data_IF_761801683093
#
_entry.id   IF_761801683093
#
_cell.length_a   1.000
_cell.length_b   1.000
_cell.length_c   1.000
_cell.angle_alpha   90.00
_cell.angle_beta   90.00
_cell.angle_gamma   90.00
#
_symmetry.space_group_name_H-M   'P 1'
#
loop_
_entity.id
_entity.type
_entity.pdbx_description
1 polymer ?
#
# COMPACT_ATOMS: atom_id res chain seq x y z
N UNK A 1 -7.91 -3.37 -3.36
CA UNK A 1 -9.16 -3.96 -2.65
C UNK A 1 -9.75 -5.47 -3.53
N UNK A 2 -10.15 -4.82 -4.48
CA UNK A 2 -11.30 -6.00 -5.72
C UNK A 2 -10.79 -7.23 -5.43
N UNK A 3 -9.20 -7.53 -5.83
CA UNK A 3 -8.50 -8.55 -5.85
C UNK A 3 -8.29 -9.75 -4.97
N UNK A 4 -8.04 -8.61 -3.53
CA UNK A 4 -7.44 -9.21 -2.68
C UNK A 4 -9.01 -9.83 -1.90
N UNK A 5 -10.05 -9.09 -2.29
CA UNK A 5 -11.48 -9.76 -1.74
C UNK A 5 -11.85 -10.84 -3.03
N UNK A 6 -11.85 -10.95 -3.85
CA UNK A 6 -12.04 -12.16 -4.78
C UNK A 6 -10.95 -13.47 -4.04
N UNK A 7 -9.65 -13.01 -3.56
CA UNK A 7 -9.22 -14.43 -2.92
C UNK A 7 -9.58 -14.91 -1.79
N UNK A 8 -9.96 -13.67 -1.27
CA UNK A 8 -11.08 -14.00 0.52
C UNK A 8 -12.39 -14.74 0.15
N UNK A 9 -12.83 -14.45 -1.22
CA UNK A 9 -14.34 -15.24 -0.81
C UNK A 9 -13.86 -16.44 -1.80
N UNK A 10 -12.70 -16.69 -2.55
CA UNK A 10 -12.49 -17.96 -3.56
C UNK A 10 -12.57 -19.07 -2.34
N UNK A 11 -11.40 -19.01 -1.46
CA UNK A 11 -11.13 -19.79 -0.56
C UNK A 11 -12.25 -19.67 1.00
N UNK A 12 -12.89 -18.80 1.29
CA UNK A 12 -13.94 -18.79 2.01
C UNK A 12 -15.25 -19.39 1.75
N UNK A 13 -15.57 -19.48 0.71
CA UNK A 13 -16.85 -20.23 0.04
C UNK A 13 -16.62 -21.29 -0.44
N UNK A 14 -15.42 -21.77 -1.01
CA UNK A 14 -15.25 -23.33 -1.18
C UNK A 14 -15.36 -23.96 0.54
N UNK A 15 -15.47 -23.20 1.66
CA UNK A 15 -15.36 -23.74 3.00
C UNK A 15 -16.93 -23.63 3.73
N UNK A 16 -18.04 -22.75 2.82
CA UNK A 16 -19.28 -22.73 3.15
C UNK A 16 -19.61 -21.52 3.63
N UNK A 17 -18.93 -20.72 4.16
CA UNK A 17 -18.44 -19.26 4.85
C UNK A 17 -19.15 -18.28 3.66
N UNK A 18 -19.51 -17.36 4.52
CA UNK A 18 -20.11 -16.15 3.61
C UNK A 18 -19.14 -14.55 3.62
N UNK A 19 -19.31 -13.73 3.02
CA UNK A 19 -18.25 -12.86 3.23
C UNK A 19 -19.05 -11.81 3.54
N UNK A 20 -19.29 -11.01 4.41
CA UNK A 20 -19.96 -9.39 4.47
C UNK A 20 -18.76 -8.49 4.58
N UNK A 21 -18.66 -8.01 3.00
CA UNK A 21 -17.88 -7.07 2.94
C UNK A 21 -18.17 -5.35 3.39
N UNK A 22 -17.50 -5.14 4.74
CA UNK A 22 -17.37 -3.20 4.68
C UNK A 22 -16.42 -2.39 4.60
N UNK A 23 -16.79 -1.06 3.87
CA UNK A 23 -15.67 -0.03 3.25
C UNK A 23 -15.92 1.22 4.09
N UNK A 24 -14.87 1.39 4.64
CA UNK A 24 -14.41 3.03 5.48
C UNK A 24 -14.44 4.12 4.42
N UNK A 25 -13.73 3.76 3.38
CA UNK A 25 -13.51 4.80 2.37
C UNK A 25 -12.15 5.83 3.31
N UNK A 26 -11.15 4.84 3.69
CA UNK A 26 -9.90 5.94 4.85
C UNK A 26 -10.14 6.17 6.26
N UNK A 27 -11.82 6.56 6.20
CA UNK A 27 -12.82 7.25 7.51
C UNK A 27 -12.59 6.31 8.43
N UNK A 28 -11.99 6.66 10.07
CA UNK A 28 -11.50 5.48 11.42
C UNK A 28 -13.14 5.98 12.05
N UNK A 29 -13.69 6.35 11.71
CA UNK A 29 -15.12 6.89 12.61
C UNK A 29 -16.01 5.34 12.00
N UNK A 30 -16.15 5.56 10.24
CA UNK A 30 -16.62 4.84 9.73
C UNK A 30 -16.40 2.78 10.02
N UNK A 31 -14.63 3.03 9.40
CA UNK A 31 -14.37 1.77 10.37
C UNK A 31 -14.31 1.15 11.68
N UNK A 32 -14.31 1.80 12.70
CA UNK A 32 -15.34 1.49 13.77
C UNK A 32 -16.38 0.92 13.87
N UNK A 33 -17.48 2.07 13.00
CA UNK A 33 -18.89 1.56 13.17
C UNK A 33 -18.98 -0.04 12.55
N UNK A 34 -18.56 0.04 11.42
CA UNK A 34 -18.29 -1.28 10.75
C UNK A 34 -18.04 -2.47 11.46
N UNK A 35 -17.12 -2.02 12.69
CA UNK A 35 -15.98 -2.99 13.34
C UNK A 35 -17.18 -3.26 14.26
N UNK A 36 -18.43 -2.29 15.32
CA UNK A 36 -19.16 -2.67 15.57
C UNK A 36 -20.39 -3.48 15.48
N UNK A 37 -20.72 -2.99 13.97
CA UNK A 37 -21.88 -3.75 13.61
C UNK A 37 -21.58 -5.12 13.28
N UNK A 38 -20.59 -5.56 13.03
CA UNK A 38 -19.73 -7.00 13.06
C UNK A 38 -19.73 -7.74 14.39
N UNK A 39 -19.19 -7.07 15.33
CA UNK A 39 -19.54 -7.08 16.68
C UNK A 39 -20.97 -7.96 16.88
N UNK A 40 -21.72 -7.12 16.63
CA UNK A 40 -23.56 -7.41 16.17
C UNK A 40 -24.24 -8.61 15.49
N UNK A 41 -23.08 -8.48 14.47
CA UNK A 41 -23.87 -9.32 13.63
C UNK A 41 -23.58 -11.08 14.16
N UNK A 42 -22.40 -11.09 14.91
CA UNK A 42 -21.32 -11.95 15.82
C UNK A 42 -20.28 -13.05 14.63
N UNK A 43 -19.92 -11.97 13.98
CA UNK A 43 -19.68 -13.12 12.81
C UNK A 43 -18.28 -13.78 13.18
N UNK A 44 -17.94 -15.14 12.43
CA UNK A 44 -16.98 -16.07 12.56
C UNK A 44 -15.80 -15.22 13.09
N UNK A 45 -15.66 -14.47 12.25
CA UNK A 45 -14.22 -13.72 12.17
C UNK A 45 -13.96 -12.08 11.21
N UNK A 46 -12.88 -11.56 11.43
CA UNK A 46 -13.03 -10.21 10.64
C UNK A 46 -11.50 -10.40 10.21
N UNK A 47 -11.29 -10.07 8.99
CA UNK A 47 -10.15 -10.27 7.85
C UNK A 47 -10.29 -8.69 7.95
N UNK A 48 -9.24 -8.03 7.79
CA UNK A 48 -8.97 -6.04 7.95
C UNK A 48 -7.73 -5.41 7.33
N UNK A 49 -8.39 -4.48 6.77
CA UNK A 49 -7.17 -3.48 5.90
C UNK A 49 -7.38 -2.73 7.17
N UNK A 50 -7.02 -1.74 8.15
CA UNK A 50 -6.92 -0.88 8.78
C UNK A 50 -6.11 0.38 7.99
N UNK A 51 -7.59 1.68 8.01
CA UNK A 51 -7.36 2.39 7.33
C UNK A 51 -6.69 3.56 8.56
N UNK A 52 -6.86 3.45 9.91
CA UNK A 52 -6.20 4.24 11.01
C UNK A 52 -6.04 3.46 12.18
N UNK A 53 -4.75 2.18 12.17
CA UNK A 53 -4.66 1.23 13.42
C UNK A 53 -4.21 2.24 14.87
N UNK A 54 -4.15 3.66 14.42
CA UNK A 54 -3.50 4.30 15.75
C UNK A 54 -5.02 4.74 16.78
N UNK A 55 -5.44 5.55 15.49
CA UNK A 55 -7.32 5.46 16.18
C UNK A 55 -7.73 4.22 16.52
N UNK A 56 -7.77 3.11 15.80
CA UNK A 56 -8.63 1.66 15.76
C UNK A 56 -7.79 0.98 16.85
N UNK A 57 -7.01 0.78 17.04
CA UNK A 57 -6.68 -0.27 17.64
C UNK A 57 -7.20 -0.66 19.16
N UNK A 58 -8.02 0.28 19.96
CA UNK A 58 -8.67 -0.39 20.60
C UNK A 58 -10.16 -1.15 20.36
N UNK A 59 -10.73 -1.36 19.40
CA UNK A 59 -11.85 -1.94 19.14
C UNK A 59 -11.11 -2.75 18.67
N UNK A 60 -9.91 -3.01 17.59
CA UNK A 60 -9.25 -4.15 17.23
C UNK A 60 -9.19 -5.49 18.16
N UNK A 61 -8.56 -4.87 19.86
CA UNK A 61 -8.33 -5.58 20.23
C UNK A 61 -9.50 -6.42 21.16
N UNK A 62 -10.72 -5.20 21.68
CA UNK A 62 -11.88 -5.34 22.44
C UNK A 62 -12.79 -6.48 20.82
N UNK A 63 -12.48 -6.42 19.85
CA UNK A 63 -12.75 -7.71 19.27
C UNK A 63 -12.39 -9.38 19.33
N UNK A 64 -11.00 -9.45 19.71
CA UNK A 64 -9.88 -10.04 19.97
C UNK A 64 -10.32 -10.67 20.80
N UNK A 65 -10.43 -9.79 22.23
CA UNK A 65 -10.31 -10.02 23.98
C UNK A 65 -11.76 -10.87 23.62
N UNK A 66 -13.00 -10.44 22.92
CA UNK A 66 -14.43 -11.64 22.89
C UNK A 66 -14.25 -12.65 22.13
N UNK A 67 -12.86 -13.42 21.80
CA UNK A 67 -12.60 -14.62 21.33
C UNK A 67 -13.34 -14.20 19.70
N UNK A 68 -13.30 -13.40 19.05
CA UNK A 68 -13.57 -12.96 17.43
C UNK A 68 -11.97 -12.98 16.57
N UNK A 69 -11.67 -14.29 15.84
CA UNK A 69 -10.91 -14.32 15.39
C UNK A 69 -9.99 -12.95 14.34
N UNK A 70 -9.35 -12.60 14.38
CA UNK A 70 -8.76 -11.45 13.47
C UNK A 70 -7.57 -11.64 13.18
N UNK A 71 -7.61 -11.57 11.67
CA UNK A 71 -6.49 -11.41 10.68
C UNK A 71 -6.21 -9.97 9.54
N UNK A 72 -4.87 -9.43 9.84
CA UNK A 72 -4.75 -8.08 9.17
C UNK A 72 -4.19 -8.83 7.75
N UNK A 73 -4.62 -7.95 6.94
CA UNK A 73 -3.74 -7.45 5.55
C UNK A 73 -2.96 -6.56 5.25
N UNK A 74 -2.15 -5.93 4.51
CA UNK A 74 -1.70 -5.02 3.45
C UNK A 74 -1.14 -4.24 5.04
N UNK A 75 -2.08 -3.57 5.57
CA UNK A 75 -1.84 -2.51 6.80
C UNK A 75 -1.98 -3.37 8.19
N UNK A 76 -0.88 -3.76 8.66
CA UNK A 76 -0.88 -4.91 9.91
C UNK A 76 -0.19 -3.58 11.12
N UNK A 77 -1.05 -3.30 11.79
CA UNK A 77 -1.01 -2.72 13.10
C UNK A 77 0.14 -3.49 13.94
N UNK A 78 1.15 -2.53 14.50
CA UNK A 78 2.20 -3.44 15.71
C UNK A 78 1.75 -3.28 16.70
N UNK A 79 0.61 -2.94 17.47
CA UNK A 79 0.17 -3.17 18.50
C UNK A 79 -1.27 -3.50 19.02
N UNK A 80 -1.20 -4.37 17.71
CA UNK A 80 -2.72 -5.21 17.82
C UNK A 80 -2.11 -6.85 17.64
N UNK A 81 -1.96 -7.32 18.72
CA UNK A 81 -1.71 -9.19 18.15
C UNK A 81 -2.61 -9.51 17.39
N UNK A 82 -2.12 -10.13 16.55
CA UNK A 82 -3.17 -10.51 15.39
C UNK A 82 -2.79 -11.29 14.26
N UNK A 83 -2.92 -12.31 13.69
CA UNK A 83 -2.18 -12.67 12.59
C UNK A 83 -2.49 -12.13 11.00
N UNK A 84 -1.41 -11.50 10.32
CA UNK A 84 -1.06 -11.13 9.40
C UNK A 84 -0.51 -11.44 8.03
N UNK A 85 -1.08 -10.75 7.00
CA UNK A 85 -0.01 -10.91 5.63
C UNK A 85 0.13 -10.07 5.36
N UNK A 86 1.67 -9.62 4.87
CA UNK A 86 2.22 -8.42 4.51
C UNK A 86 2.99 -8.68 3.16
N UNK A 87 3.51 -7.35 2.41
CA UNK A 87 5.16 -7.19 2.12
C UNK A 87 5.95 -6.85 2.64
N UNK A 88 7.27 -7.04 2.42
CA UNK A 88 8.25 -5.80 2.75
C UNK A 88 8.38 -4.84 2.51
N UNK A 89 7.60 -3.96 2.37
CA UNK A 89 7.58 -2.64 2.21
C UNK A 89 8.93 -1.80 1.95
N UNK A 90 9.32 -1.75 3.12
CA UNK A 90 11.06 -1.35 3.28
C UNK A 90 11.70 -1.78 1.97
N UNK A 91 12.57 -3.18 1.91
CA UNK A 91 12.87 -3.99 0.95
C UNK A 91 12.64 -3.43 -0.79
N UNK A 92 11.34 -3.50 -1.14
CA UNK A 92 10.68 -3.63 -2.06
C UNK A 92 10.86 -1.89 -2.46
N UNK A 93 10.60 -0.88 -1.63
CA UNK A 93 11.04 0.41 -2.02
C UNK A 93 12.57 0.84 -2.28
N UNK A 94 13.64 -0.19 -1.92
CA UNK A 94 14.71 -0.52 -2.04
C UNK A 94 15.54 -0.60 -3.22
N UNK A 95 14.58 -1.60 -4.04
CA UNK A 95 14.85 -2.49 -4.92
C UNK A 95 14.17 -1.01 -5.68
N UNK A 96 12.95 -0.56 -5.57
CA UNK A 96 12.04 0.28 -6.65
C UNK A 96 13.28 1.56 -7.00
N UNK A 97 13.92 2.43 -5.80
CA UNK A 97 14.78 3.41 -5.85
C UNK A 97 16.15 2.69 -7.02
N UNK A 98 16.59 1.16 -6.39
CA UNK A 98 17.58 0.71 -7.29
C UNK A 98 17.65 0.54 -8.79
N UNK A 99 16.05 0.61 -9.22
CA UNK A 99 15.46 0.30 -10.16
C UNK A 99 15.49 2.21 -10.82
N UNK A 100 15.35 3.04 -9.74
CA UNK A 100 14.92 4.43 -10.50
C UNK A 100 16.75 5.09 -10.98
N UNK A 101 17.54 4.16 -9.79
CA UNK A 101 19.12 4.75 -9.89
C UNK A 101 19.65 4.09 -11.08
N UNK A 102 19.30 2.68 -11.81
CA UNK A 102 19.70 1.74 -13.21
C UNK A 102 19.32 2.78 -14.07
N UNK A 103 18.11 3.46 -14.13
CA UNK A 103 17.80 4.12 -15.02
C UNK A 103 17.78 5.70 -15.49
N UNK A 104 19.09 5.77 -14.44
CA UNK A 104 19.68 7.11 -14.61
C UNK A 104 18.95 8.32 -14.16
N UNK A 105 18.29 7.69 -13.27
CA UNK A 105 17.82 8.94 -12.48
C UNK A 105 18.76 9.25 -11.10
N UNK A 106 19.14 10.53 -10.76
CA UNK A 106 19.90 11.32 -10.31
C UNK A 106 19.25 12.22 -9.25
N UNK A 107 18.32 13.11 -9.19
CA UNK A 107 17.09 13.80 -8.43
C UNK A 107 16.12 12.87 -8.21
N UNK A 108 15.54 12.50 -7.50
CA UNK A 108 14.19 11.60 -7.45
C UNK A 108 13.57 12.06 -6.29
N UNK A 109 12.51 12.12 -6.35
CA UNK A 109 11.71 12.90 -5.41
C UNK A 109 10.51 11.52 -5.13
N UNK A 110 10.05 11.65 -3.25
CA UNK A 110 9.10 10.72 -2.91
C UNK A 110 7.57 11.44 -2.91
N UNK A 111 6.86 11.15 -3.28
CA UNK A 111 5.58 11.20 -3.27
C UNK A 111 5.44 10.15 -1.24
N UNK A 112 5.33 10.82 -0.38
CA UNK A 112 5.32 9.79 0.45
C UNK A 112 3.71 9.96 1.17
N UNK A 113 3.36 9.12 1.50
CA UNK A 113 1.47 8.18 1.76
C UNK A 113 1.59 9.17 3.46
N UNK A 114 0.13 9.31 3.48
CA UNK A 114 0.21 9.83 4.87
C UNK A 114 0.87 8.60 6.37
N UNK A 115 1.19 9.57 7.44
CA UNK A 115 2.23 9.19 8.32
C UNK A 115 1.67 8.11 9.40
N UNK A 116 0.28 8.04 9.02
CA UNK A 116 -0.50 7.15 10.14
C UNK A 116 -0.69 5.61 9.57
N UNK A 117 -0.45 5.36 8.33
CA UNK A 117 -0.24 4.48 7.48
C UNK A 117 0.65 3.47 7.82
N UNK A 118 1.01 2.23 8.17
CA UNK A 118 2.43 1.83 8.54
C UNK A 118 3.02 1.52 7.11
N UNK A 119 2.66 0.92 6.31
CA UNK A 119 3.09 0.71 4.88
C UNK A 119 3.40 1.59 4.15
N UNK A 120 2.94 2.88 4.11
CA UNK A 120 3.56 4.19 3.37
C UNK A 120 4.83 5.06 4.70
N UNK A 121 5.20 4.69 5.85
CA UNK A 121 6.03 4.32 7.10
C UNK A 121 7.16 3.82 6.05
N UNK A 122 7.32 2.58 6.01
CA UNK A 122 8.17 1.88 5.76
C UNK A 122 8.83 2.16 4.03
N UNK A 123 7.80 2.26 3.14
CA UNK A 123 8.13 2.79 2.27
C UNK A 123 9.00 3.78 2.09
N UNK A 124 8.74 4.86 2.82
CA UNK A 124 9.60 6.23 3.10
C UNK A 124 10.90 6.18 3.48
N UNK A 125 10.72 4.84 4.62
CA UNK A 125 11.95 4.57 5.23
C UNK A 125 12.97 3.89 4.19
N UNK A 126 12.52 2.93 3.03
CA UNK A 126 13.42 2.24 2.33
C UNK A 126 13.57 3.18 1.27
N UNK A 127 12.53 4.36 0.71
CA UNK A 127 12.98 5.22 -0.18
C UNK A 127 14.57 6.38 0.67
N UNK A 128 14.76 6.70 1.90
CA UNK A 128 15.63 7.39 2.62
C UNK A 128 16.95 6.67 3.01
N UNK A 129 16.44 5.34 2.85
CA UNK A 129 17.67 4.62 3.04
C UNK A 129 18.48 4.23 1.81
N UNK A 130 18.46 3.95 0.83
CA UNK A 130 18.22 4.18 -0.77
C UNK A 130 18.99 5.58 -1.21
N UNK A 131 18.70 6.54 -0.81
CA UNK A 131 19.33 7.72 -1.12
C UNK A 131 20.80 7.63 -0.37
N UNK A 132 20.75 7.44 0.79
CA UNK A 132 22.04 7.32 1.88
C UNK A 132 22.91 6.33 0.96
N UNK A 133 22.39 5.24 0.80
CA UNK A 133 23.35 4.00 0.06
C UNK A 133 23.82 4.33 -1.66
N UNK A 134 23.12 5.46 -2.16
CA UNK A 134 23.36 6.05 -3.20
C UNK A 134 24.02 6.75 -3.59
N UNK A 135 24.25 7.50 -2.12
CA UNK A 135 24.85 8.70 -2.30
C UNK A 135 24.26 9.97 -2.47
N UNK A 136 23.17 10.34 -2.47
CA UNK A 136 22.05 10.75 -2.68
C UNK A 136 21.98 12.21 -2.00
N UNK A 137 21.52 13.62 -2.15
CA UNK A 137 21.67 14.27 -0.80
C UNK A 137 19.97 13.94 0.43
N UNK A 138 20.09 13.95 1.21
CA UNK A 138 18.56 13.70 2.14
C UNK A 138 18.55 15.23 2.36
N UNK A 139 17.96 16.44 1.81
CA UNK A 139 17.79 17.83 1.97
C UNK A 139 15.80 17.67 2.41
N UNK A 140 15.37 17.06 2.65
CA UNK A 140 14.01 16.75 3.17
C UNK A 140 13.11 17.54 2.12
N UNK A 141 13.85 18.22 0.78
CA UNK A 141 12.73 18.31 -0.21
C UNK A 141 12.52 17.30 -1.32
N UNK A 142 13.19 16.52 -1.50
CA UNK A 142 12.95 14.80 -1.99
C UNK A 142 11.78 14.22 -1.32
N UNK A 143 11.19 14.58 -0.18
CA UNK A 143 10.12 14.21 0.31
C UNK A 143 8.31 15.06 0.36
N UNK A 144 7.82 14.64 -0.32
CA UNK A 144 6.53 15.64 -0.47
C UNK A 144 5.26 14.78 0.07
N UNK A 145 4.81 15.40 0.56
CA UNK A 145 3.41 14.38 1.75
C UNK A 145 2.48 14.75 0.51
N UNK A 146 1.42 13.20 0.30
CA UNK A 146 0.73 13.04 -0.11
C UNK A 146 -0.68 12.35 0.44
N UNK A 147 -1.56 12.32 -0.29
CA UNK A 147 -2.64 11.83 0.25
C UNK A 147 -2.68 10.35 -0.25
N UNK A 148 -4.14 10.09 -0.54
CA UNK A 148 -4.32 8.50 -1.23
C UNK A 148 -5.23 8.59 -2.68
N UNK A 149 -5.62 9.97 -3.33
CA UNK A 149 -6.19 10.14 -4.36
C UNK A 149 -5.55 10.54 -5.31
N UNK A 150 -6.01 10.94 -6.56
CA UNK A 150 -5.46 10.94 -7.86
C UNK A 150 -5.44 12.51 -8.07
N UNK A 151 -6.05 13.24 -6.98
CA UNK A 151 -5.96 14.31 -7.11
C UNK A 151 -4.69 15.09 -5.88
N UNK A 152 -4.72 14.19 -5.02
CA UNK A 152 -3.48 14.23 -3.93
C UNK A 152 -2.28 14.23 -5.02
N UNK A 153 -1.99 13.25 -5.70
CA UNK A 153 -1.37 13.12 -6.47
C UNK A 153 -1.16 13.92 -7.65
N UNK A 154 -1.89 15.17 -7.86
CA UNK A 154 -1.81 15.94 -9.10
C UNK A 154 -1.26 16.80 -8.15
N UNK A 155 -1.49 17.92 -7.57
CA UNK A 155 -1.22 18.71 -6.57
C UNK A 155 0.24 18.20 -5.65
N UNK A 156 0.59 16.94 -5.71
CA UNK A 156 2.04 16.76 -5.07
C UNK A 156 2.66 16.67 -6.06
N UNK A 157 2.48 16.77 -7.75
CA UNK A 157 2.97 17.17 -8.60
C UNK A 157 3.75 18.51 -8.56
N UNK A 158 2.58 19.42 -8.44
CA UNK A 158 2.48 21.02 -8.53
C UNK A 158 3.80 21.17 -7.48
N UNK A 159 3.56 20.82 -6.27
CA UNK A 159 4.42 21.23 -5.48
C UNK A 159 6.34 20.88 -5.44
N UNK A 160 5.79 19.31 -5.91
CA UNK A 160 7.39 19.11 -6.98
C UNK A 160 7.55 19.61 -7.28
N UNK A 161 7.43 19.90 -8.52
CA UNK A 161 7.90 21.00 -9.67
C UNK A 161 8.46 22.39 -8.84
N UNK A 162 7.73 23.08 -7.92
CA UNK A 162 8.00 23.76 -7.18
C UNK A 162 9.19 23.91 -6.01
N UNK A 163 9.11 23.07 -5.74
CA UNK A 163 10.27 22.41 -5.03
C UNK A 163 11.82 21.78 -5.75
N UNK A 164 11.96 20.89 -6.65
CA UNK A 164 12.84 20.38 -7.12
C UNK A 164 12.44 20.83 -8.64
N UNK A 165 12.56 21.68 -9.50
CA UNK A 165 11.92 21.54 -10.56
C UNK A 165 13.21 20.78 -11.72
N UNK A 166 14.23 20.69 -11.41
CA UNK A 166 15.33 20.00 -11.77
C UNK A 166 15.39 17.84 -11.41
N UNK A 167 14.00 17.79 -10.86
CA UNK A 167 13.66 16.50 -11.02
C UNK A 167 13.79 15.38 -11.91
N UNK A 168 14.29 14.29 -11.99
CA UNK A 168 14.30 13.80 -13.58
C UNK A 168 13.85 12.27 -12.38
N UNK A 169 13.39 11.66 -11.35
CA UNK A 169 12.59 10.60 -10.74
C UNK A 169 12.05 10.93 -10.13
N UNK A 170 10.28 10.24 -10.28
CA UNK A 170 9.40 10.23 -8.91
C UNK A 170 8.91 8.88 -8.64
N UNK A 171 9.02 8.60 -7.36
CA UNK A 171 8.57 7.14 -6.70
C UNK A 171 7.25 8.10 -5.95
N UNK A 172 6.31 7.39 -6.30
CA UNK A 172 5.01 7.36 -5.49
C UNK A 172 4.86 6.38 -4.54
N UNK A 173 3.94 6.65 -3.52
CA UNK A 173 3.71 5.17 -2.56
C UNK A 173 2.87 5.05 -3.03
N UNK A 174 1.66 5.30 -3.83
CA UNK A 174 0.77 4.25 -4.15
C UNK A 174 0.60 4.37 -5.77
N UNK A 175 0.25 3.70 -6.62
CA UNK A 175 0.04 3.53 -8.14
C UNK A 175 -1.16 4.84 -8.13
N UNK A 176 -1.90 4.62 -7.37
CA UNK A 176 -3.02 6.07 -7.58
C UNK A 176 -2.37 7.57 -7.80
N UNK A 177 -1.74 7.69 -6.92
CA UNK A 177 -0.61 9.01 -6.38
C UNK A 177 -0.23 9.22 -7.50
N UNK A 178 0.38 7.78 -8.40
CA UNK A 178 1.60 7.92 -9.31
C UNK A 178 1.00 8.33 -10.66
N UNK A 179 -0.29 7.69 -10.55
CA UNK A 179 -1.22 8.32 -12.08
C UNK A 179 -1.86 9.50 -12.14
N UNK A 180 -2.13 9.99 -11.12
CA UNK A 180 -1.87 11.59 -10.67
C UNK A 180 -1.39 12.64 -10.98
N UNK A 181 0.26 12.26 -10.47
CA UNK A 181 0.92 12.99 -10.68
C UNK A 181 2.06 12.87 -12.28
N UNK A 182 1.76 12.06 -13.06
CA UNK A 182 1.77 11.64 -14.18
C UNK A 182 0.72 12.55 -15.31
N UNK A 183 -0.34 12.26 -14.90
CA UNK A 183 -1.80 13.22 -15.64
C UNK A 183 -1.23 14.52 -15.30
N UNK A 184 -0.73 15.64 -14.19
CA UNK A 184 -0.44 16.44 -14.20
C UNK A 184 0.46 17.13 -15.01
N UNK A 185 1.80 15.95 -14.84
CA UNK A 185 3.19 16.25 -15.92
C UNK A 185 2.72 16.21 -16.85
N UNK A 186 1.71 15.16 -17.73
CA UNK A 186 1.13 16.10 -18.92
C UNK A 186 0.88 16.84 -19.41
N UNK A 187 0.00 17.24 -18.61
CA UNK A 187 -0.82 18.90 -18.87
C UNK A 187 0.46 19.65 -18.94
N UNK A 188 1.27 20.05 -17.84
CA UNK A 188 2.15 20.59 -17.83
C UNK A 188 3.68 20.36 -18.94
N UNK A 189 3.55 19.76 -19.83
CA UNK A 189 4.14 19.53 -20.85
C UNK A 189 5.76 18.33 -20.29
N UNK A 190 5.15 18.49 -19.44
CA UNK A 190 6.70 16.69 -19.06
C UNK A 190 6.53 15.60 -19.52
N UNK A 191 7.02 15.49 -20.11
CA UNK A 191 7.25 13.99 -21.04
C UNK A 191 8.30 13.11 -20.16
N UNK A 192 6.90 12.35 -19.82
CA UNK A 192 7.41 11.02 -19.24
C UNK A 192 7.46 9.76 -19.99
N UNK A 193 8.48 8.78 -20.00
CA UNK A 193 10.04 8.49 -18.72
C UNK A 193 10.94 10.14 -18.92
N UNK A 194 10.72 10.43 -20.61
CA UNK A 194 12.16 11.14 -21.12
C UNK A 194 12.83 12.23 -20.35
N UNK A 195 11.98 13.24 -19.59
CA UNK A 195 11.98 14.24 -18.45
C UNK A 195 11.68 13.60 -16.79
N UNK A 196 10.86 12.92 -17.19
CA UNK A 196 11.08 12.65 -15.40
C UNK A 196 10.65 11.17 -15.52
N UNK A 197 11.10 10.07 -14.76
CA UNK A 197 10.36 8.90 -14.67
C UNK A 197 10.00 8.39 -13.65
N UNK A 198 8.62 7.80 -13.90
CA UNK A 198 7.90 7.52 -12.77
C UNK A 198 7.32 6.40 -12.28
N UNK A 199 7.73 5.98 -10.71
CA UNK A 199 7.50 4.52 -10.56
C UNK A 199 6.32 5.20 -9.40
N UNK A 200 5.22 3.65 -9.66
CA UNK A 200 4.50 3.63 -8.63
C UNK A 200 4.62 2.80 -7.36
N UNK A 201 3.63 2.02 -6.60
CA UNK A 201 3.47 0.56 -5.99
C UNK A 201 2.15 0.24 -5.60
N UNK A 202 1.65 -0.94 -5.54
CA UNK A 202 0.85 -1.69 -5.47
C UNK A 202 0.39 -2.85 -6.28
N UNK A 203 0.72 -2.53 -7.85
CA UNK A 203 0.41 -3.32 -9.02
C UNK A 203 -0.81 -3.32 -9.65
N UNK A 204 -1.65 -2.16 -9.66
CA UNK A 204 -3.18 -2.02 -9.57
C UNK A 204 -3.20 -1.99 -11.25
N UNK A 205 -4.72 -2.78 -12.00
CA UNK A 205 -4.95 -3.27 -13.16
C UNK A 205 -4.52 -1.78 -13.93
N UNK A 206 -4.72 -0.33 -13.04
CA UNK A 206 -4.68 1.19 -13.50
C UNK A 206 -3.24 1.24 -14.22
N UNK A 207 -2.01 0.00 -13.38
CA UNK A 207 -0.93 0.63 -14.14
C UNK A 207 -0.57 -0.13 -15.41
N UNK A 208 -1.26 -0.75 -15.83
CA UNK A 208 -1.79 -1.38 -17.13
C UNK A 208 -2.56 -0.82 -18.54
N UNK A 209 -3.12 0.19 -18.02
CA UNK A 209 -4.26 0.98 -18.87
C UNK A 209 -3.51 2.50 -18.89
N UNK A 210 -2.84 3.30 -18.13
CA UNK A 210 -2.40 4.51 -18.10
C UNK A 210 -1.40 4.45 -19.17
N UNK A 211 -1.22 5.96 -19.94
CA UNK A 211 0.17 6.31 -20.97
C UNK A 211 1.30 7.15 -20.72
N UNK A 212 1.90 6.19 -20.59
CA UNK A 212 2.67 5.60 -20.34
C UNK A 212 2.57 4.57 -19.49
N UNK A 213 2.25 3.07 -19.84
CA UNK A 213 1.86 1.96 -18.80
C UNK A 213 3.34 2.52 -17.72
N UNK A 214 2.90 2.49 -16.36
CA UNK A 214 3.12 2.69 -15.19
C UNK A 214 4.34 1.25 -14.30
N UNK A 215 5.16 1.45 -14.62
CA UNK A 215 6.52 0.49 -13.74
C UNK A 215 5.76 0.87 -12.13
N UNK A 216 5.81 -0.40 -11.54
CA UNK A 216 5.49 -0.49 -9.88
C UNK A 216 5.83 -1.47 -9.47
N UNK A 217 5.77 -1.60 -7.66
CA UNK A 217 5.85 -2.58 -7.06
C UNK A 217 4.97 -3.23 -7.15
N UNK A 218 4.39 -4.91 -7.53
CA UNK A 218 3.57 -5.47 -7.78
C UNK A 218 3.18 -6.16 -6.70
N UNK A 219 2.29 -5.94 -6.02
CA UNK A 219 1.73 -6.82 -4.92
C UNK A 219 1.19 -8.45 -4.68
N UNK A 220 1.53 -9.04 -4.68
CA UNK A 220 0.57 -10.91 -5.11
C UNK A 220 -0.94 -10.34 -4.46
N UNK A 221 -1.21 -9.98 -4.57
CA UNK A 221 -2.99 -9.18 -4.32
C UNK A 221 -3.56 -10.39 -4.05
N UNK A 222 -4.06 -11.31 -4.88
CA UNK A 222 -4.42 -12.38 -5.13
C UNK A 222 -4.18 -13.23 -4.10
N UNK A 223 -3.18 -13.72 -3.88
CA UNK A 223 -2.33 -14.54 -3.37
C UNK A 223 -2.75 -14.11 -1.54
N UNK A 224 -2.24 -12.79 -1.02
CA UNK A 224 -2.71 -11.79 0.04
C UNK A 224 -3.73 -12.13 0.52
N UNK A 225 -5.21 -12.02 -0.15
CA UNK A 225 -6.48 -12.36 -0.24
C UNK A 225 -6.23 -13.98 0.61
N UNK A 226 -6.01 -14.66 -0.38
CA UNK A 226 -5.99 -16.21 -0.22
C UNK A 226 -5.55 -17.03 1.05
N UNK A 227 -3.93 -16.39 1.54
CA UNK A 227 -3.27 -16.44 2.88
C UNK A 227 -4.23 -15.81 4.31
N UNK A 228 -4.89 -14.13 4.16
CA UNK A 228 -5.70 -14.47 5.02
C UNK A 228 -7.12 -14.99 5.07
N UNK A 229 -7.32 -15.51 4.00
CA UNK A 229 -9.24 -16.79 4.45
C UNK A 229 -8.36 -18.16 5.28
N UNK A 230 -6.92 -18.47 4.77
CA UNK A 230 -6.52 -19.35 5.18
C UNK A 230 -6.25 -19.35 6.76
N UNK A 231 -5.60 -18.07 7.30
CA UNK A 231 -5.34 -17.92 8.44
C UNK A 231 -6.10 -17.55 9.05
N UNK A 232 -7.91 -17.03 8.82
CA UNK A 232 -8.92 -16.70 9.42
C UNK A 232 -9.63 -17.93 9.74
N UNK A 233 -9.31 -19.19 8.69
CA UNK A 233 -10.17 -20.40 9.13
C UNK A 233 -8.99 -21.68 9.65
N UNK A 234 -7.83 -21.41 9.90
CA UNK A 234 -7.22 -21.95 11.09
C UNK A 234 -7.34 -21.15 12.67
N UNK A 235 -7.80 -20.04 12.71
CA UNK A 235 -8.33 -19.30 14.04
C UNK A 235 -9.64 -19.46 14.03
N UNK A 236 -10.69 -19.71 13.40
CA UNK A 236 -11.75 -19.73 13.55
C UNK A 236 -12.18 -21.76 13.72
N UNK A 237 -10.96 -22.22 13.31
CA UNK A 237 -10.75 -23.88 13.67
C UNK A 237 -10.28 -24.19 15.10
N UNK A 238 -9.50 -23.52 15.05
CA UNK A 238 -8.59 -23.32 16.58
C UNK A 238 -8.29 -22.49 17.45
N UNK A 239 -8.69 -21.83 18.23
CA UNK A 239 -8.40 -20.40 18.86
C UNK A 239 -7.76 -20.00 19.60
N UNK A 240 -6.98 -20.88 19.94
CA UNK A 240 -5.46 -21.59 20.71
C UNK A 240 -4.38 -21.29 19.94
N UNK A 241 -4.66 -21.39 18.47
CA UNK A 241 -3.72 -21.53 17.25
C UNK A 241 -2.70 -20.13 17.11
N UNK A 242 -1.45 -20.30 17.35
CA UNK A 242 -0.50 -18.95 17.51
C UNK A 242 -1.21 -18.32 16.45
N UNK A 243 -0.75 -17.01 16.69
CA UNK A 243 0.02 -16.04 15.81
C UNK A 243 0.55 -15.53 14.88
N UNK A 244 0.38 -15.59 13.66
CA UNK A 244 2.10 -14.96 12.19
C UNK A 244 1.56 -14.84 11.84
N UNK A 245 2.94 -14.08 11.26
CA UNK A 245 2.99 -13.42 10.34
C UNK A 245 3.46 -13.66 8.83
N UNK A 246 2.70 -13.55 7.86
CA UNK A 246 3.18 -14.12 6.62
C UNK A 246 3.83 -12.87 5.57
N UNK A 247 4.48 -13.02 5.28
CA UNK A 247 5.68 -12.06 4.59
C UNK A 247 5.64 -12.64 3.12
N UNK A 248 4.79 -11.91 2.31
CA UNK A 248 5.03 -12.26 0.70
C UNK A 248 5.69 -11.14 -0.49
N UNK A 249 6.16 -12.22 -1.48
CA UNK A 249 7.05 -11.44 -2.31
C UNK A 249 6.08 -10.49 -3.11
N UNK A 250 6.61 -9.19 -2.96
CA UNK A 250 6.42 -8.40 -4.62
C UNK A 250 7.62 -8.03 -4.96
N UNK A 251 7.26 -7.65 -6.53
CA UNK A 251 8.08 -7.53 -7.34
C UNK A 251 8.11 -6.09 -8.35
N UNK A 252 9.00 -5.90 -8.77
CA UNK A 252 9.13 -4.43 -9.64
C UNK A 252 8.69 -5.08 -11.03
N UNK A 253 7.73 -4.91 -11.61
CA UNK A 253 7.04 -4.66 -12.60
C UNK A 253 7.93 -3.37 -13.71
N UNK A 254 8.62 -3.67 -14.81
CA UNK A 254 8.87 -2.42 -15.25
C UNK A 254 8.41 -2.74 -16.27
N UNK A 255 7.66 -1.24 -16.79
CA UNK A 255 7.00 -0.61 -17.91
C UNK A 255 7.38 0.84 -18.32
N UNK A 256 6.63 1.56 -19.06
CA UNK A 256 7.24 2.61 -20.07
C UNK A 256 7.42 3.72 -19.55
N UNK A 257 7.03 4.00 -18.14
CA UNK A 257 7.33 4.94 -17.29
C UNK A 257 8.34 5.33 -16.52
N UNK A 258 9.56 3.94 -16.94
CA UNK A 258 10.83 4.25 -16.73
C UNK A 258 11.68 4.60 -17.71
N UNK A 259 11.36 3.37 -19.02
CA UNK A 259 12.03 3.35 -19.59
C UNK A 259 13.12 4.26 -20.77
N UNK A 260 14.06 4.46 -19.80
CA UNK A 260 14.97 5.52 -20.62
C UNK A 260 16.21 4.87 -21.09
#
# INVERSE_FOLDING_TARGET
AATVIGGIQRVLYGRGLKVIIAQSDENPQTECGNLELMERFMVDGVIACPCDATRNGEIYRRIRQRGVPLVFYDRAPLRVDASRVIVDDFATSYFLMEHLVRRGCRRIVHLGGPAHIPNARERLRGFRYALGKFGFVSDGRSVIPAGVTFDDGRAAADELLRRMPDADGLFAWTDTVAIGAMNRLRELGIRVPAQMAVAGYSGTVLSTIVNPQLTTVEQPLDEMGCRAAELILEKIADPSAPDRTVTLTACIRERASTAR
#
